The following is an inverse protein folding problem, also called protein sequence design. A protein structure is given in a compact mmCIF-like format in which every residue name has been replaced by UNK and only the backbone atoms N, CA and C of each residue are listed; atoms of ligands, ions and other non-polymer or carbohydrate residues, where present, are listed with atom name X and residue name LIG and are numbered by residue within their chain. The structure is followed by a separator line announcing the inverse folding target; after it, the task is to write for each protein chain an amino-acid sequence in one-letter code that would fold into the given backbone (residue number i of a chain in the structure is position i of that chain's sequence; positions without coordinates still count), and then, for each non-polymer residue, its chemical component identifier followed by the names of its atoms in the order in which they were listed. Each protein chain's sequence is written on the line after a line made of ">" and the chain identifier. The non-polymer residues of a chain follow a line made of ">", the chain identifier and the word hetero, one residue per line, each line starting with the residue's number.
data_IF_524843658633
#
_entry.id   IF_524843658633
#
_cell.length_a   1.000
_cell.length_b   1.000
_cell.length_c   1.000
_cell.angle_alpha   90.00
_cell.angle_beta   90.00
_cell.angle_gamma   90.00
#
_symmetry.space_group_name_H-M   'P 1'
#
loop_
_entity.id
_entity.type
_entity.pdbx_description
1 polymer ?
#
# COMPACT_ATOMS: atom_id res chain seq x y z
N UNK A 1 -9.96 -10.75 -16.51
CA UNK A 1 -9.87 -10.16 -15.25
C UNK A 1 -8.44 -9.60 -15.12
N UNK A 2 -9.11 -8.40 -14.82
CA UNK A 2 -7.61 -6.97 -14.81
C UNK A 2 -7.12 -6.85 -12.89
N UNK A 3 -6.03 -6.67 -13.05
CA UNK A 3 -5.40 -6.52 -11.33
C UNK A 3 -5.16 -5.03 -11.69
N UNK A 4 -5.52 -4.31 -10.22
CA UNK A 4 -4.87 -3.29 -10.42
C UNK A 4 -4.72 -3.12 -8.65
N UNK A 5 -3.54 -2.01 -8.29
CA UNK A 5 -3.22 -2.03 -7.03
C UNK A 5 -2.29 -0.22 -7.47
N UNK A 6 -2.97 0.44 -5.78
CA UNK A 6 -1.64 1.54 -5.89
C UNK A 6 -0.29 1.15 -5.96
N UNK A 7 1.02 2.13 -6.14
CA UNK A 7 1.79 1.93 -6.37
C UNK A 7 2.96 1.43 -4.40
N UNK A 8 1.67 1.55 -3.27
CA UNK A 8 2.32 1.14 -2.30
C UNK A 8 2.29 -0.43 -1.77
N UNK A 9 2.01 -1.11 -3.33
CA UNK A 9 2.28 -2.85 -3.47
C UNK A 9 3.21 -3.09 -3.84
N UNK A 10 4.12 -2.25 -4.50
CA UNK A 10 6.34 -2.81 -4.31
C UNK A 10 6.17 -3.63 -5.51
N UNK A 11 5.12 -3.74 -6.64
CA UNK A 11 5.38 -4.39 -7.71
C UNK A 11 4.84 -3.28 -8.68
N UNK A 12 5.35 -3.89 -10.12
CA UNK A 12 5.06 -2.42 -11.12
C UNK A 12 4.57 -3.67 -12.13
N UNK A 13 4.84 -5.19 -11.90
CA UNK A 13 4.27 -5.88 -13.17
C UNK A 13 3.67 -6.96 -11.94
N UNK A 14 2.97 -8.09 -13.15
CA UNK A 14 2.39 -9.26 -11.92
C UNK A 14 2.78 -10.35 -13.40
N UNK A 15 3.39 -11.80 -13.13
CA UNK A 15 3.69 -12.44 -14.31
C UNK A 15 2.56 -12.98 -15.04
N UNK A 16 2.33 -12.94 -15.76
CA UNK A 16 1.04 -13.68 -16.79
C UNK A 16 -0.29 -12.73 -16.67
N UNK A 17 -0.44 -11.98 -15.92
CA UNK A 17 -1.80 -10.85 -15.30
C UNK A 17 -1.55 -9.36 -16.34
N UNK A 18 -2.69 -9.24 -16.50
CA UNK A 18 -3.32 -8.11 -16.77
C UNK A 18 -3.39 -6.97 -15.77
N UNK A 19 -2.02 -6.38 -15.20
CA UNK A 19 -1.93 -5.72 -14.43
C UNK A 19 -1.44 -4.17 -13.94
N UNK A 20 -1.82 -3.39 -13.21
CA UNK A 20 -1.50 -2.30 -13.17
C UNK A 20 -1.32 -1.38 -11.98
N UNK A 21 -0.06 -1.10 -11.67
CA UNK A 21 0.50 -0.15 -10.80
C UNK A 21 -0.01 1.24 -10.63
N UNK A 22 -1.01 1.85 -9.70
CA UNK A 22 -1.40 3.66 -10.12
C UNK A 22 -0.52 4.33 -8.49
N UNK A 23 0.64 5.21 -9.16
CA UNK A 23 1.31 5.84 -8.32
C UNK A 23 0.65 6.88 -7.51
N UNK A 24 1.19 6.63 -6.29
CA UNK A 24 1.27 7.57 -5.53
C UNK A 24 2.11 9.24 -5.26
N UNK A 25 1.67 9.95 -4.87
CA UNK A 25 2.72 11.26 -5.07
C UNK A 25 3.49 11.39 -3.57
N UNK A 26 4.96 11.81 -3.62
CA UNK A 26 5.51 11.68 -1.98
C UNK A 26 6.05 13.72 -2.49
N UNK A 27 5.59 14.54 -1.84
CA UNK A 27 5.93 15.68 -1.98
C UNK A 27 7.07 16.41 -0.64
N UNK A 28 7.87 17.13 -1.12
CA UNK A 28 8.54 18.09 -0.42
C UNK A 28 7.87 19.11 -0.33
N UNK A 29 8.31 20.64 0.24
CA UNK A 29 8.02 22.14 0.13
C UNK A 29 9.02 22.36 -1.49
N UNK A 30 9.00 21.43 -1.96
CA UNK A 30 10.31 22.27 -2.82
C UNK A 30 10.24 20.79 -3.92
N UNK A 31 10.05 19.46 -3.66
CA UNK A 31 10.02 18.77 -4.93
C UNK A 31 8.71 17.66 -5.12
N UNK A 32 8.37 17.31 -5.95
CA UNK A 32 7.17 16.03 -5.93
C UNK A 32 7.73 14.86 -6.62
N UNK A 33 7.65 13.69 -6.02
CA UNK A 33 7.88 12.28 -6.85
C UNK A 33 7.10 11.95 -7.20
N UNK A 34 6.47 11.21 -8.46
CA UNK A 34 5.59 10.45 -8.43
C UNK A 34 6.26 8.82 -8.24
N UNK A 35 5.37 8.15 -7.82
CA UNK A 35 5.82 6.24 -7.52
C UNK A 35 5.27 5.56 -8.91
N UNK A 36 5.81 5.90 -10.06
CA UNK A 36 5.17 5.59 -11.11
C UNK A 36 6.17 4.48 -11.80
N UNK A 37 7.32 4.05 -10.83
CA UNK A 37 8.36 3.34 -11.84
C UNK A 37 9.67 3.56 -12.37
N UNK A 38 9.24 4.55 -12.59
CA UNK A 38 10.37 5.43 -13.54
C UNK A 38 11.54 6.55 -12.39
N UNK A 39 10.79 6.68 -10.84
CA UNK A 39 11.16 7.29 -9.99
C UNK A 39 12.76 6.39 -9.62
N UNK A 40 13.58 8.04 -9.58
CA UNK A 40 15.03 7.79 -8.78
C UNK A 40 15.00 7.77 -7.53
N UNK A 41 14.68 6.40 -6.79
CA UNK A 41 14.40 6.43 -5.66
C UNK A 41 15.73 6.67 -4.67
N UNK A 42 16.67 6.85 -4.97
CA UNK A 42 18.10 7.10 -4.49
C UNK A 42 18.37 8.91 -4.08
N UNK A 43 17.67 9.08 -5.31
CA UNK A 43 17.75 10.51 -5.24
C UNK A 43 16.46 11.52 -4.77
N UNK A 44 15.55 10.54 -4.46
CA UNK A 44 14.34 10.68 -3.65
C UNK A 44 14.33 10.66 -2.19
N UNK A 45 15.37 9.82 -1.88
CA UNK A 45 15.64 9.47 -0.15
C UNK A 45 16.59 10.20 0.11
N UNK A 46 17.97 11.15 -0.54
CA UNK A 46 18.77 11.90 -0.63
C UNK A 46 18.56 13.15 -0.21
N UNK A 47 17.06 13.78 -1.22
CA UNK A 47 16.32 14.91 -0.29
C UNK A 47 15.45 14.43 0.60
N UNK A 48 15.27 13.77 1.00
CA UNK A 48 13.63 13.61 1.84
C UNK A 48 14.77 13.34 3.40
N UNK A 49 16.19 12.80 3.07
CA UNK A 49 17.16 12.80 4.11
C UNK A 49 17.95 14.16 4.83
N UNK A 50 17.84 15.09 3.63
CA UNK A 50 18.29 16.19 4.03
C UNK A 50 16.65 17.74 3.96
N UNK A 51 16.07 17.07 4.28
CA UNK A 51 14.92 18.18 4.11
C UNK A 51 14.48 18.26 5.85
N UNK A 52 14.54 19.24 6.41
CA UNK A 52 13.85 19.34 7.70
C UNK A 52 12.46 19.66 8.19
N UNK A 53 11.97 20.22 6.91
CA UNK A 53 10.24 20.41 6.71
C UNK A 53 9.34 19.05 7.09
N UNK A 54 8.09 19.08 6.78
CA UNK A 54 7.19 18.19 6.56
C UNK A 54 6.97 17.32 5.09
N UNK A 55 7.19 16.36 5.10
CA UNK A 55 6.81 15.57 3.60
C UNK A 55 5.34 15.13 3.57
N UNK A 56 4.97 15.09 2.38
CA UNK A 56 3.58 14.41 2.27
C UNK A 56 3.46 13.80 1.23
N UNK A 57 2.13 13.12 1.03
CA UNK A 57 1.90 11.84 0.66
C UNK A 57 0.20 12.43 -0.30
N UNK A 58 0.52 11.88 -1.45
CA UNK A 58 -0.84 11.98 -2.36
C UNK A 58 -1.30 10.76 -2.73
N UNK A 59 -2.56 10.55 -2.33
CA UNK A 59 -3.24 9.67 -3.29
C UNK A 59 -3.32 9.78 -4.57
N UNK A 60 -3.62 8.74 -5.30
CA UNK A 60 -3.89 8.89 -6.96
C UNK A 60 -5.62 9.52 -6.85
N UNK A 61 -5.95 10.37 -7.76
CA UNK A 61 -6.86 10.98 -8.58
C UNK A 61 -7.66 9.94 -9.33
N UNK A 62 -9.22 10.22 -9.41
CA UNK A 62 -10.46 9.19 -9.84
C UNK A 62 -9.79 8.79 -11.04
N UNK A 63 -9.23 10.19 -12.24
CA UNK A 63 -8.47 9.92 -13.19
C UNK A 63 -7.70 8.75 -13.59
N UNK A 64 -6.67 8.68 -12.64
CA UNK A 64 -5.82 7.56 -12.73
C UNK A 64 -6.25 6.38 -12.67
N UNK A 65 -7.42 5.82 -11.93
CA UNK A 65 -7.86 4.98 -11.25
C UNK A 65 -8.83 4.67 -12.74
N UNK A 66 -9.88 5.74 -13.40
CA UNK A 66 -10.03 5.27 -14.70
C UNK A 66 -8.99 4.46 -15.53
N UNK A 67 -7.92 5.54 -15.68
CA UNK A 67 -7.15 4.84 -16.68
C UNK A 67 -6.36 3.51 -16.44
N UNK A 68 -6.19 3.24 -15.22
CA UNK A 68 -5.93 2.00 -15.00
C UNK A 68 -6.80 0.34 -14.66
N UNK A 69 -8.16 1.31 -14.73
CA UNK A 69 -9.29 0.03 -15.34
C UNK A 69 -9.79 -0.24 -16.57
N UNK A 70 -8.72 0.71 -17.48
CA UNK A 70 -9.18 0.55 -18.83
C UNK A 70 -10.29 0.20 -19.51
N UNK A 71 -10.98 -0.84 -20.11
CA UNK A 71 -12.18 -1.18 -20.79
C UNK A 71 -12.39 -2.73 -20.28
N UNK A 72 -11.70 -3.24 -18.84
CA UNK A 72 -12.07 -4.60 -18.33
C UNK A 72 -13.27 -4.81 -17.69
N UNK A 73 -14.00 -5.24 -18.47
CA UNK A 73 -15.39 -6.20 -17.41
C UNK A 73 -15.02 -6.27 -15.90
N UNK A 74 -14.03 -7.36 -15.45
CA UNK A 74 -13.63 -7.65 -14.12
C UNK A 74 -12.48 -7.27 -13.87
N UNK A 75 -12.67 -6.72 -12.81
CA UNK A 75 -11.25 -5.87 -12.08
C UNK A 75 -11.51 -6.01 -10.85
N UNK A 76 -10.23 -6.19 -9.76
CA UNK A 76 -9.77 -6.42 -8.99
C UNK A 76 -8.97 -5.36 -8.39
N UNK A 77 -8.86 -4.51 -7.08
CA UNK A 77 -8.07 -3.46 -7.35
C UNK A 77 -7.72 -3.84 -5.46
N UNK A 78 -6.67 -3.66 -5.51
CA UNK A 78 -6.31 -3.96 -4.12
C UNK A 78 -5.65 -2.25 -3.54
N UNK A 79 -5.98 -1.96 -2.66
CA UNK A 79 -5.55 -0.58 -2.05
C UNK A 79 -4.77 -0.86 -0.77
N UNK A 80 -3.60 0.01 -0.91
CA UNK A 80 -3.00 0.49 0.75
C UNK A 80 -4.15 0.52 1.76
N UNK A 81 -3.92 0.24 3.02
CA UNK A 81 -5.02 0.62 3.87
C UNK A 81 -5.76 2.23 3.83
N UNK A 82 -7.12 2.33 4.39
CA UNK A 82 -7.96 3.08 4.35
C UNK A 82 -7.88 4.01 5.43
N UNK A 83 -7.56 3.13 6.46
CA UNK A 83 -6.88 3.33 7.84
C UNK A 83 -5.80 4.95 7.86
N UNK A 84 -5.23 4.63 6.64
CA UNK A 84 -3.56 5.66 6.87
C UNK A 84 -3.86 6.81 5.32
N UNK A 85 -4.59 6.33 4.67
CA UNK A 85 -4.46 7.32 3.33
C UNK A 85 -6.15 7.21 2.41
N UNK A 86 -6.36 8.42 1.67
CA UNK A 86 -7.24 8.29 1.26
C UNK A 86 -7.43 7.46 -0.23
N UNK A 87 -7.01 6.58 -0.27
CA UNK A 87 -6.36 6.06 -1.94
C UNK A 87 -7.66 4.82 -1.99
N UNK A 88 -8.04 4.35 -1.01
CA UNK A 88 -9.32 3.08 -1.10
C UNK A 88 -10.73 4.12 -1.55
N UNK A 89 -10.84 5.60 -0.70
CA UNK A 89 -12.18 5.84 -1.44
C UNK A 89 -11.94 6.88 -2.36
N UNK A 90 -10.85 7.28 -2.92
CA UNK A 90 -10.39 7.94 -4.07
C UNK A 90 -10.58 6.46 -5.32
N UNK A 91 -10.15 5.08 -4.95
CA UNK A 91 -10.65 4.24 -5.54
C UNK A 91 -12.35 3.66 -5.83
N UNK A 92 -12.71 4.12 -4.67
CA UNK A 92 -14.06 3.65 -4.99
C UNK A 92 -15.13 4.66 -5.20
N UNK A 93 -14.41 5.90 -5.42
CA UNK A 93 -15.02 7.19 -6.50
C UNK A 93 -14.84 6.61 -7.49
N UNK A 94 -13.66 6.21 -7.84
CA UNK A 94 -13.60 5.95 -9.39
C UNK A 94 -14.16 4.77 -10.05
N UNK A 95 -14.48 3.76 -9.29
CA UNK A 95 -15.27 2.64 -9.39
C UNK A 95 -16.94 3.37 -9.53
N UNK A 96 -17.13 4.05 -8.69
CA UNK A 96 -18.97 4.68 -9.08
C UNK A 96 -18.79 5.04 -10.61
N UNK A 97 -17.85 6.22 -10.93
CA UNK A 97 -17.86 6.74 -12.28
C UNK A 97 -17.97 5.75 -13.41
N UNK A 98 -16.98 4.59 -12.72
CA UNK A 98 -16.83 3.76 -14.46
C UNK A 98 -17.77 2.43 -14.24
N UNK A 99 -18.93 2.46 -13.17
CA UNK A 99 -19.51 1.78 -13.47
C UNK A 99 -21.12 1.90 -14.19
N UNK A 100 -20.52 3.57 -14.41
CA UNK A 100 -21.96 4.68 -15.20
C UNK A 100 -21.70 3.88 -16.70
N UNK A 101 -20.70 4.20 -16.48
CA UNK A 101 -20.13 4.06 -18.59
C UNK A 101 -20.15 2.58 -18.46
N UNK A 102 -19.90 1.72 -18.01
CA UNK A 102 -19.77 0.01 -17.94
C UNK A 102 -20.81 0.21 -17.06
N UNK A 103 -21.92 -0.22 -17.03
CA UNK A 103 -23.03 -1.08 -16.04
C UNK A 103 -23.10 -2.65 -16.34
N UNK A 104 -22.54 -3.07 -17.29
CA UNK A 104 -22.01 -4.85 -16.75
C UNK A 104 -21.01 -5.03 -16.22
N UNK A 105 -19.90 -4.12 -15.99
CA UNK A 105 -18.33 -4.52 -15.16
C UNK A 105 -19.08 -4.80 -13.94
N UNK A 106 -17.96 -5.70 -13.14
CA UNK A 106 -17.77 -5.82 -12.32
C UNK A 106 -16.73 -5.49 -11.26
N UNK A 107 -16.17 -4.06 -10.52
CA UNK A 107 -14.99 -3.89 -9.58
C UNK A 107 -15.25 -4.13 -8.47
N UNK A 108 -14.52 -4.99 -7.91
CA UNK A 108 -14.39 -4.96 -6.53
C UNK A 108 -12.98 -4.19 -6.39
N UNK A 109 -12.97 -2.79 -4.92
CA UNK A 109 -11.94 -2.34 -4.82
C UNK A 109 -12.01 -3.00 -3.55
N UNK A 110 -10.73 -3.41 -3.13
CA UNK A 110 -10.48 -4.40 -1.60
C UNK A 110 -9.51 -3.41 -0.82
N UNK A 111 -9.71 -2.92 0.45
CA UNK A 111 -8.91 -2.47 0.90
C UNK A 111 -7.99 -3.69 1.82
N UNK A 112 -6.88 -3.33 0.90
CA UNK A 112 -5.49 -4.39 2.01
C UNK A 112 -5.98 -4.24 3.77
N UNK A 113 -6.32 -3.31 4.51
CA UNK A 113 -6.06 -3.02 6.14
C UNK A 113 -4.07 -3.32 6.17
N UNK A 114 -3.32 -3.27 5.50
CA UNK A 114 -2.42 -3.11 5.17
C UNK A 114 -1.63 -2.05 4.28
N UNK A 115 -0.19 -2.41 3.66
CA UNK A 115 0.82 -1.73 3.16
C UNK A 115 1.59 -3.01 2.53
N UNK A 116 2.50 -2.32 1.38
CA UNK A 116 3.61 -3.28 0.56
C UNK A 116 3.26 -4.66 1.07
N UNK A 117 4.35 -5.57 1.52
CA UNK A 117 4.36 -7.46 0.76
C UNK A 117 3.10 -8.06 1.48
N UNK A 118 2.07 -7.26 2.54
CA UNK A 118 0.69 -7.86 2.83
C UNK A 118 -0.14 -7.43 1.29
N UNK A 119 -0.13 -6.30 0.62
CA UNK A 119 -0.97 -6.00 -0.70
C UNK A 119 -0.19 -7.30 -1.47
N UNK A 120 1.04 -7.34 -1.87
CA UNK A 120 1.81 -8.43 -2.83
C UNK A 120 1.51 -9.64 -3.11
N UNK A 121 0.85 -10.10 -1.37
CA UNK A 121 0.08 -11.64 -1.14
C UNK A 121 -1.29 -11.95 -1.19
N UNK A 122 -1.67 -10.67 -0.98
CA UNK A 122 -3.15 -10.29 -1.57
C UNK A 122 -3.32 -10.61 -3.42
N UNK A 123 -2.03 -9.57 -4.00
CA UNK A 123 -2.23 -9.55 -4.99
C UNK A 123 -1.79 -10.70 -5.97
N UNK A 124 -1.07 -12.00 -5.39
CA UNK A 124 -0.37 -13.16 -5.58
C UNK A 124 -1.85 -14.16 -5.46
N UNK A 125 -2.60 -13.57 -4.96
CA UNK A 125 -3.92 -14.82 -4.32
C UNK A 125 -4.79 -14.95 -5.17
N UNK A 126 -4.94 -13.07 -5.41
CA UNK A 126 -6.11 -12.72 -6.89
C UNK A 126 -5.27 -13.73 -8.14
N UNK A 127 -4.16 -13.50 -8.43
CA UNK A 127 -3.60 -13.92 -9.30
C UNK A 127 -3.78 -15.75 -9.29
N UNK A 128 -3.50 -16.18 -8.29
CA UNK A 128 -3.65 -17.70 -8.37
C UNK A 128 -5.11 -18.28 -8.60
N UNK A 129 -5.98 -17.15 -7.60
CA UNK A 129 -7.27 -18.02 -8.06
C UNK A 129 -7.60 -17.88 -9.41
N UNK A 130 -7.67 -16.75 -9.92
CA UNK A 130 -7.80 -16.15 -11.65
C UNK A 130 -6.82 -17.54 -12.04
N UNK A 131 -5.85 -17.45 -12.47
CA UNK A 131 -5.24 -19.19 -12.92
C UNK A 131 -5.76 -20.47 -13.00
N UNK A 132 -5.97 -20.61 -11.55
CA UNK A 132 -6.88 -21.88 -11.37
C UNK A 132 -8.48 -21.87 -12.13
N UNK A 133 -8.84 -20.75 -12.78
CA UNK A 133 -10.37 -20.11 -13.40
C UNK A 133 -11.14 -20.35 -12.29
N UNK A 134 -11.28 -19.41 -11.77
CA UNK A 134 -12.42 -19.26 -10.65
C UNK A 134 -12.86 -18.05 -11.60
N UNK A 135 -14.34 -17.60 -10.92
CA UNK A 135 -14.86 -16.53 -11.64
C UNK A 135 -14.88 -15.31 -10.70
N UNK A 136 -15.55 -14.60 -10.88
CA UNK A 136 -15.28 -13.33 -10.10
C UNK A 136 -15.85 -13.50 -8.72
N UNK A 137 -17.42 -13.98 -8.91
CA UNK A 137 -17.80 -14.15 -7.62
C UNK A 137 -17.35 -15.14 -6.91
N UNK A 138 -16.62 -15.97 -6.98
CA UNK A 138 -15.56 -17.07 -6.27
C UNK A 138 -14.90 -16.32 -5.67
N UNK A 139 -14.11 -15.67 -6.60
CA UNK A 139 -12.39 -14.89 -5.93
C UNK A 139 -13.04 -13.72 -4.76
N UNK A 140 -14.63 -12.90 -5.29
CA UNK A 140 -14.95 -11.79 -4.08
C UNK A 140 -15.25 -12.43 -3.07
N UNK A 141 -15.89 -13.76 -3.47
CA UNK A 141 -16.54 -14.79 -1.70
C UNK A 141 -15.31 -14.88 -0.57
N UNK A 142 -14.11 -15.55 -1.59
CA UNK A 142 -13.07 -16.13 -0.89
C UNK A 142 -11.64 -15.42 -0.36
N UNK A 143 -11.77 -13.62 -0.76
CA UNK A 143 -10.49 -13.28 -0.91
C UNK A 143 -10.62 -12.65 0.65
N UNK A 144 -11.44 -12.23 1.08
CA UNK A 144 -11.73 -11.36 2.64
C UNK A 144 -10.97 -12.60 3.67
N UNK A 145 -11.50 -14.25 3.25
CA UNK A 145 -10.81 -14.93 4.43
C UNK A 145 -9.46 -15.00 4.40
N UNK A 146 -9.01 -15.27 2.83
CA UNK A 146 -7.38 -14.81 3.02
C UNK A 146 -6.94 -13.59 3.62
N UNK A 147 -7.43 -12.72 3.24
CA UNK A 147 -6.68 -11.93 4.08
C UNK A 147 -6.41 -11.62 5.58
N UNK A 148 -7.87 -12.50 6.28
CA UNK A 148 -7.88 -12.48 7.82
C UNK A 148 -6.55 -13.72 8.03
N UNK A 149 -6.09 -14.24 7.24
CA UNK A 149 -5.28 -15.33 7.61
C UNK A 149 -3.52 -14.55 7.79
N UNK A 150 -3.28 -13.16 6.87
CA UNK A 150 -2.37 -12.97 6.97
C UNK A 150 -1.96 -11.46 8.19
N UNK A 151 -0.83 -11.23 8.22
CA UNK A 151 -0.38 -10.54 9.19
C UNK A 151 0.38 -9.61 8.65
N UNK A 152 0.75 -8.50 8.75
CA UNK A 152 1.65 -7.65 8.43
C UNK A 152 2.72 -7.16 9.71
N UNK A 153 3.92 -7.66 9.90
CA UNK A 153 4.99 -6.92 10.81
C UNK A 153 6.14 -5.88 10.35
N UNK A 154 6.67 -5.42 11.01
CA UNK A 154 7.60 -4.21 10.19
C UNK A 154 8.16 -3.51 11.44
N UNK A 155 9.44 -3.10 10.84
CA UNK A 155 10.48 -2.59 11.83
C UNK A 155 10.53 -1.57 11.59
N UNK A 156 10.71 -0.30 12.42
CA UNK A 156 10.56 1.16 11.89
C UNK A 156 11.51 1.85 12.84
N UNK A 157 12.90 2.60 12.53
CA UNK A 157 13.58 3.34 12.98
C UNK A 157 13.21 4.54 13.14
N UNK A 158 12.34 5.14 12.71
CA UNK A 158 11.62 6.67 12.80
C UNK A 158 9.83 6.30 12.43
N UNK A 159 9.70 7.22 13.63
CA UNK A 159 8.29 7.12 13.18
C UNK A 159 7.75 8.61 12.79
N UNK A 160 8.77 9.25 13.00
CA UNK A 160 8.43 10.60 12.87
C UNK A 160 7.80 11.57 11.29
N UNK A 161 7.33 11.05 10.09
CA UNK A 161 7.08 11.50 9.13
C UNK A 161 5.55 10.99 9.69
N UNK A 162 5.49 9.91 9.62
CA UNK A 162 4.23 9.14 10.11
C UNK A 162 3.18 9.68 11.42
N UNK A 163 4.11 10.42 12.27
CA UNK A 163 3.35 11.33 13.65
C UNK A 163 3.19 13.00 12.75
N UNK A 164 3.52 13.11 12.01
CA UNK A 164 3.78 14.64 11.63
C UNK A 164 2.61 14.62 10.65
N UNK A 165 2.58 13.83 10.13
CA UNK A 165 1.37 13.00 9.28
C UNK A 165 -0.01 12.34 9.65
N UNK A 166 -0.55 12.70 11.07
CA UNK A 166 -1.22 12.13 11.72
C UNK A 166 -1.79 10.60 11.63
N UNK A 167 -0.51 9.68 10.91
CA UNK A 167 -0.73 8.17 11.04
C UNK A 167 -0.49 7.50 12.02
N UNK A 168 0.42 8.31 13.07
CA UNK A 168 0.50 7.38 15.01
C UNK A 168 0.60 8.36 15.49
N UNK A 169 0.12 8.18 16.48
CA UNK A 169 -0.12 9.55 17.80
C UNK A 169 1.53 10.00 18.42
N UNK A 170 1.45 11.36 18.52
CA UNK A 170 3.11 11.68 19.17
C UNK A 170 3.76 11.03 20.29
N UNK A 171 2.55 9.97 20.98
CA UNK A 171 3.06 9.74 22.07
C UNK A 171 3.67 8.15 21.84
N UNK A 172 3.61 8.15 20.74
CA UNK A 172 3.79 6.38 20.10
C UNK A 172 4.91 6.63 19.42
N UNK A 173 5.40 8.23 18.77
CA UNK A 173 6.26 8.77 17.86
C UNK A 173 7.74 8.77 18.84
N UNK A 174 7.23 9.63 20.25
CA UNK A 174 8.40 10.12 20.97
C UNK A 174 8.91 9.02 21.87
N UNK A 175 8.23 7.60 21.88
CA UNK A 175 9.08 6.52 22.40
C UNK A 175 9.79 5.47 21.40
N UNK A 176 9.63 6.23 20.01
CA UNK A 176 10.72 5.49 18.67
C UNK A 176 12.44 6.79 18.91
N UNK A 177 11.66 7.87 19.05
CA UNK A 177 13.26 8.83 19.28
C UNK A 177 14.49 8.66 19.98
N UNK A 178 14.65 7.62 20.57
CA UNK A 178 15.40 7.12 21.16
C UNK A 178 16.44 6.47 20.13
N UNK A 179 17.63 6.79 20.71
CA UNK A 179 18.91 6.44 19.52
C UNK A 179 19.11 5.11 19.78
N UNK A 180 18.86 4.16 18.50
CA UNK A 180 19.47 2.60 18.31
C UNK A 180 18.21 1.83 18.76
N UNK A 181 16.57 2.55 18.92
CA UNK A 181 15.59 1.91 19.16
C UNK A 181 14.53 2.16 17.75
N UNK A 182 14.40 0.66 17.05
CA UNK A 182 13.41 -0.04 16.46
C UNK A 182 11.82 0.03 16.95
N UNK A 183 11.26 0.78 16.18
CA UNK A 183 9.64 -0.17 16.64
C UNK A 183 9.34 -1.15 15.90
N UNK A 184 8.51 -1.95 16.91
CA UNK A 184 8.21 -3.11 15.73
C UNK A 184 6.57 -2.85 15.82
N UNK A 185 6.06 -2.71 14.40
CA UNK A 185 4.92 -2.52 14.19
C UNK A 185 3.94 -4.14 13.79
N UNK A 186 2.61 -3.34 14.07
CA UNK A 186 1.35 -4.51 12.89
C UNK A 186 0.69 -3.34 12.42
N UNK A 187 -0.18 -4.02 11.41
CA UNK A 187 -1.65 -3.56 11.08
C UNK A 187 -2.35 -4.35 11.98
N UNK A 188 -3.09 -3.15 12.59
CA UNK A 188 -4.41 -3.43 13.43
C UNK A 188 -5.54 -3.65 12.55
N UNK A 189 -6.93 -4.01 13.37
CA UNK A 189 -8.10 -4.87 12.42
C UNK A 189 -8.63 -3.67 11.65
N UNK A 190 -8.44 -2.46 11.94
CA UNK A 190 -8.88 -1.05 11.07
C UNK A 190 -7.74 -0.67 10.57
N UNK A 191 -6.49 -1.27 9.94
CA UNK A 191 -5.31 -0.85 8.86
C UNK A 191 -4.31 -0.14 9.25
N UNK A 192 -4.64 0.43 10.62
CA UNK A 192 -3.55 1.32 11.30
C UNK A 192 -2.40 0.78 12.00
N UNK A 193 -1.23 1.62 12.55
CA UNK A 193 -0.15 1.22 12.60
C UNK A 193 -0.10 0.86 14.06
N UNK A 194 -0.12 -0.24 14.49
CA UNK A 194 0.00 -0.29 15.88
C UNK A 194 1.46 -1.23 16.18
N UNK A 195 1.95 -0.27 17.57
CA UNK A 195 3.01 -0.81 18.16
C UNK A 195 2.82 -1.82 19.18
N UNK A 196 3.71 -3.14 18.85
CA UNK A 196 3.92 -4.39 19.70
C UNK A 196 4.85 -4.46 20.25
N UNK A 197 5.52 -3.80 19.99
CA UNK A 197 7.21 -4.07 20.82
C UNK A 197 8.21 -3.28 20.29
N UNK A 198 9.33 -3.04 20.86
CA UNK A 198 10.33 -1.96 20.78
C UNK A 198 11.47 -3.66 20.54
N UNK A 199 12.76 -2.65 19.72
CA UNK A 199 14.01 -3.68 19.71
C UNK A 199 15.16 -2.78 19.25
N UNK A 200 16.32 -3.08 20.21
CA UNK A 200 17.57 -2.48 19.79
C UNK A 200 18.06 -3.53 18.73
N UNK A 201 18.22 -3.21 17.63
CA UNK A 201 19.10 -3.90 16.78
C UNK A 201 20.55 -3.40 16.41
N UNK A 202 21.43 -4.02 17.39
CA UNK A 202 22.71 -4.32 16.84
C UNK A 202 22.84 -5.11 15.77
N UNK A 203 23.38 -4.32 14.55
CA UNK A 203 24.27 -5.40 13.23
C UNK A 203 24.70 -6.34 13.47
N UNK A 204 25.34 -6.57 14.48
CA UNK A 204 25.93 -7.93 14.69
C UNK A 204 25.65 -8.85 15.23
N UNK A 205 24.15 -8.96 15.14
CA UNK A 205 23.77 -10.46 15.43
C UNK A 205 22.95 -10.97 14.24
N UNK A 206 22.90 -10.09 13.15
CA UNK A 206 22.15 -11.08 11.50
C UNK A 206 23.69 -11.39 11.09
N UNK A 207 24.68 -11.42 11.34
CA UNK A 207 25.79 -12.08 10.82
C UNK A 207 26.17 -13.42 11.34
N UNK A 208 25.21 -13.73 12.61
CA UNK A 208 26.10 -15.23 13.41
C UNK A 208 25.33 -15.83 12.90
N UNK A 209 24.46 -15.81 11.98
CA UNK A 209 23.32 -16.77 11.65
C UNK A 209 23.79 -17.12 10.00
N UNK A 210 24.64 -16.96 8.94
CA UNK A 210 25.63 -17.49 8.25
C UNK A 210 26.29 -18.49 7.67
#
# INVERSE_FOLDING_TARGET
>A
MRLVADSACDIKELEGMVFKAVPLTISTDNEEFCDDGQLDIHRMLDILEKHKGRSYTACPGIDAWLEAFGDDNEIFVVTITAGMSGTYNSAMAARAVYLEEHPQAKVRVIDSKSTGPQMLIILEQLQQMIKEGKTFEEIDGAIDAYMQKTRLFCSLKSLHNLAQNGRVSKVVASAAEVLGISVIGTASSHGTLEAIGKCTVSYTHLRAHE
#
